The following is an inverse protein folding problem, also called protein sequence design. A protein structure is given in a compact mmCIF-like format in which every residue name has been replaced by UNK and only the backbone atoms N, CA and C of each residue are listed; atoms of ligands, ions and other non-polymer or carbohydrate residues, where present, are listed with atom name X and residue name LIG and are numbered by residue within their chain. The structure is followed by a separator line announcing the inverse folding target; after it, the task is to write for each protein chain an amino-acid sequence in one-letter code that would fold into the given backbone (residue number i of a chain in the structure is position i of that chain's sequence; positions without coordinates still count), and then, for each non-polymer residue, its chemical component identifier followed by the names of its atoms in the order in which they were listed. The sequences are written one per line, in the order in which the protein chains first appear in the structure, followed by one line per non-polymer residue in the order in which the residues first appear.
data_IF_864413035670
#
_entry.id   IF_864413035670
#
_cell.length_a   1.000
_cell.length_b   1.000
_cell.length_c   1.000
_cell.angle_alpha   90.00
_cell.angle_beta   90.00
_cell.angle_gamma   90.00
#
_symmetry.space_group_name_H-M   'P 1'
#
loop_
_entity.id
_entity.type
_entity.pdbx_description
1 polymer ?
#
# COMPACT_ATOMS: atom_id res chain seq x y z
N UNK A 1 13.24 7.28 10.17
CA UNK A 1 13.72 5.39 9.87
C UNK A 1 13.09 4.60 9.09
N UNK A 2 13.29 4.32 7.78
CA UNK A 2 12.50 3.51 7.18
C UNK A 2 11.65 2.56 7.36
N UNK A 3 10.59 2.42 7.12
CA UNK A 3 9.97 1.46 7.23
C UNK A 3 9.29 0.37 6.28
N UNK A 4 9.13 -0.67 6.73
CA UNK A 4 7.96 -1.85 5.54
C UNK A 4 7.02 -2.27 6.31
N UNK A 5 6.04 -2.25 5.35
CA UNK A 5 4.76 -2.39 5.63
C UNK A 5 4.23 -3.82 4.53
N UNK A 6 3.66 -4.54 5.34
CA UNK A 6 3.21 -5.94 4.36
C UNK A 6 2.25 -5.70 5.36
N UNK A 7 1.19 -5.84 3.93
CA UNK A 7 -0.24 -5.97 4.52
C UNK A 7 -0.82 -7.44 3.98
N UNK A 8 -1.41 -7.93 4.66
CA UNK A 8 -2.46 -9.41 4.39
C UNK A 8 -3.71 -8.49 4.24
N UNK A 9 -4.06 -9.05 2.74
CA UNK A 9 -5.24 -8.23 2.20
C UNK A 9 -5.65 -9.43 1.65
N UNK A 10 -7.34 -9.29 1.42
CA UNK A 10 -8.19 -10.51 1.41
C UNK A 10 -9.45 -9.07 0.62
N UNK A 11 -9.89 -9.96 -0.42
CA UNK A 11 -10.77 -9.46 -1.61
C UNK A 11 -10.26 -8.79 -2.18
N UNK A 12 -9.16 -8.42 -2.84
CA UNK A 12 -8.30 -7.67 -3.58
C UNK A 12 -8.24 -8.05 -4.63
N UNK A 13 -8.97 -8.55 -5.95
CA UNK A 13 -8.85 -8.72 -7.58
C UNK A 13 -8.27 -7.48 -8.10
N UNK A 14 -7.65 -8.24 -9.10
CA UNK A 14 -6.77 -7.27 -10.13
C UNK A 14 -7.93 -6.16 -10.39
N UNK A 15 -8.98 -6.54 -10.53
CA UNK A 15 -10.35 -5.13 -11.40
C UNK A 15 -10.02 -4.34 -10.26
N UNK A 16 -10.24 -4.49 -8.95
CA UNK A 16 -10.89 -3.73 -7.66
C UNK A 16 -9.22 -3.34 -7.13
N UNK A 17 -8.26 -3.94 -7.34
CA UNK A 17 -6.68 -3.09 -7.05
C UNK A 17 -6.70 -1.74 -8.33
N UNK A 18 -6.74 -2.42 -9.11
CA UNK A 18 -7.00 -1.27 -10.97
C UNK A 18 -7.64 -0.10 -10.40
N UNK A 19 -8.93 0.08 -9.83
CA UNK A 19 -10.05 0.61 -9.00
C UNK A 19 -9.61 1.57 -7.92
N UNK A 20 -8.93 1.17 -7.14
CA UNK A 20 -8.42 2.10 -6.00
C UNK A 20 -6.93 3.09 -6.76
N UNK A 21 -6.54 2.04 -7.34
CA UNK A 21 -5.06 2.61 -7.88
C UNK A 21 -5.78 3.95 -8.58
N UNK A 22 -7.13 3.85 -9.55
CA UNK A 22 -7.32 5.08 -10.15
C UNK A 22 -8.24 5.91 -9.17
N UNK A 23 -9.04 5.95 -8.49
CA UNK A 23 -8.77 6.52 -7.03
C UNK A 23 -8.02 7.49 -6.49
N UNK A 24 -7.35 6.90 -6.37
CA UNK A 24 -5.49 7.41 -5.88
C UNK A 24 -5.56 8.49 -6.88
N UNK A 25 -5.31 8.21 -8.33
CA UNK A 25 -4.40 8.96 -8.77
C UNK A 25 -5.62 9.91 -9.14
N UNK A 26 -6.83 10.00 -8.93
CA UNK A 26 -7.88 11.16 -9.15
C UNK A 26 -7.89 12.37 -8.17
N UNK A 27 -7.21 11.92 -6.98
CA UNK A 27 -7.14 12.46 -5.77
C UNK A 27 -5.27 12.59 -5.61
N UNK A 28 -4.93 12.40 -6.64
CA UNK A 28 -3.34 12.92 -6.47
C UNK A 28 -2.59 12.44 -5.85
N UNK A 29 -2.71 11.15 -4.79
CA UNK A 29 -2.33 10.16 -4.14
C UNK A 29 -2.32 8.56 -4.71
N UNK A 30 -1.52 8.87 -5.63
CA UNK A 30 -1.18 7.57 -6.58
C UNK A 30 0.49 7.41 -5.83
N UNK A 31 1.25 8.48 -5.79
CA UNK A 31 2.60 8.54 -5.08
C UNK A 31 2.77 9.08 -4.13
N UNK A 32 2.13 8.56 -2.89
CA UNK A 32 1.97 9.17 -2.18
C UNK A 32 3.51 9.64 -1.30
N UNK A 33 3.41 10.85 -0.77
CA UNK A 33 4.15 11.35 0.39
C UNK A 33 5.36 10.65 0.93
N UNK A 34 6.36 9.89 0.58
CA UNK A 34 7.17 9.01 1.93
C UNK A 34 7.65 7.97 1.31
N UNK A 35 6.19 7.74 0.26
CA UNK A 35 6.51 6.03 -0.21
C UNK A 35 7.56 5.91 -1.47
N UNK A 36 8.46 5.26 -0.88
CA UNK A 36 9.40 4.71 -1.64
C UNK A 36 9.56 3.53 -2.67
N UNK A 37 8.71 2.82 -1.90
CA UNK A 37 8.66 1.18 -2.90
C UNK A 37 7.17 0.98 -2.88
N UNK A 38 6.37 0.64 -3.62
CA UNK A 38 5.30 0.03 -4.15
C UNK A 38 5.18 -1.32 -4.18
N UNK A 39 4.76 -2.59 -4.03
CA UNK A 39 4.82 -3.77 -4.80
C UNK A 39 3.74 -4.24 -4.64
N UNK A 40 2.85 -4.60 -5.35
CA UNK A 40 1.98 -5.33 -5.69
C UNK A 40 2.07 -6.56 -6.54
N UNK A 41 1.54 -8.14 -5.63
CA UNK A 41 1.75 -9.05 -6.24
C UNK A 41 1.07 -10.52 -5.56
N UNK A 42 1.43 -11.87 -6.40
CA UNK A 42 0.61 -12.52 -6.25
C UNK A 42 -0.50 -13.05 -6.99
N UNK A 43 -0.90 -13.42 -6.16
CA UNK A 43 -2.52 -14.24 -7.10
C UNK A 43 -3.40 -12.94 -7.70
N UNK A 44 -3.89 -13.00 -8.98
CA UNK A 44 -4.57 -11.66 -9.62
C UNK A 44 -6.22 -12.10 -8.40
N UNK A 45 -6.40 -13.00 -8.60
CA UNK A 45 -7.67 -13.26 -7.84
C UNK A 45 -7.62 -12.70 -5.68
N UNK A 46 -6.57 -12.36 -5.72
CA UNK A 46 -6.36 -12.27 -4.19
C UNK A 46 -4.78 -11.53 -4.32
N UNK A 47 -4.69 -10.43 -4.52
CA UNK A 47 -3.87 -9.42 -5.02
C UNK A 47 -2.79 -9.29 -3.00
N UNK A 48 -1.83 -9.07 -3.19
CA UNK A 48 -1.24 -8.54 -1.79
C UNK A 48 0.01 -7.51 -2.28
N UNK A 49 0.22 -6.89 -1.00
CA UNK A 49 0.55 -5.37 -1.21
C UNK A 49 1.81 -4.91 0.06
N UNK A 50 2.89 -4.88 -0.48
CA UNK A 50 4.36 -4.38 0.30
C UNK A 50 4.48 -3.36 -0.29
N UNK A 51 4.35 -2.08 1.15
CA UNK A 51 4.79 -0.75 0.36
C UNK A 51 6.51 -0.33 2.05
N UNK A 52 7.19 0.23 1.07
CA UNK A 52 8.58 0.75 2.32
C UNK A 52 7.75 2.49 2.02
N UNK A 53 7.87 3.17 3.22
CA UNK A 53 8.06 4.41 3.24
C UNK A 53 8.68 4.88 4.07
N UNK A 54 9.31 6.38 4.43
CA UNK A 54 10.72 6.82 4.87
C UNK A 54 9.85 6.91 6.89
N UNK A 55 8.57 6.79 6.52
CA UNK A 55 8.55 6.98 7.95
C UNK A 55 7.24 6.47 8.69
N UNK A 56 7.45 6.10 9.92
CA UNK A 56 5.55 5.86 10.52
C UNK A 56 4.47 6.66 10.08
N UNK A 57 4.99 7.94 10.25
CA UNK A 57 4.01 9.37 10.37
C UNK A 57 3.48 9.46 8.91
N UNK A 58 4.54 9.14 7.86
CA UNK A 58 3.43 9.23 6.26
C UNK A 58 3.09 7.84 6.05
N UNK A 59 3.52 6.83 6.91
CA UNK A 59 2.41 5.86 6.26
C UNK A 59 0.67 6.06 7.22
N UNK A 60 0.86 6.53 8.49
CA UNK A 60 -0.33 7.10 8.83
C UNK A 60 -1.09 7.98 8.65
N UNK A 61 -0.40 9.29 7.79
CA UNK A 61 -0.80 10.28 6.62
C UNK A 61 -1.64 9.31 5.67
N UNK A 62 -0.93 8.64 5.00
CA UNK A 62 -1.66 7.58 3.88
C UNK A 62 -2.34 6.79 3.87
N UNK A 63 -2.55 6.09 5.09
CA UNK A 63 -3.82 5.47 5.76
C UNK A 63 -4.99 5.93 6.11
N UNK A 64 -4.54 7.11 6.06
CA UNK A 64 -6.04 8.16 6.46
C UNK A 64 -6.76 8.22 5.45
N UNK A 65 -6.05 8.44 3.66
CA UNK A 65 -6.83 8.43 3.07
C UNK A 65 -6.81 7.02 2.01
N UNK A 66 -6.16 5.95 2.27
CA UNK A 66 -6.33 4.93 1.68
C UNK A 66 -7.68 4.03 2.27
N UNK A 67 -7.46 4.06 3.43
CA UNK A 67 -8.57 2.75 4.46
C UNK A 67 -9.79 3.19 4.01
N UNK A 68 -10.64 4.42 4.04
CA UNK A 68 -12.33 4.95 3.25
C UNK A 68 -12.05 4.15 1.98
N UNK A 69 -11.38 4.23 1.27
CA UNK A 69 -11.72 3.80 -0.51
C UNK A 69 -11.23 1.95 0.06
N UNK A 70 -10.76 1.30 0.80
CA UNK A 70 -10.06 0.07 0.70
C UNK A 70 -11.88 -0.60 1.83
N UNK A 71 -12.43 0.18 2.46
CA UNK A 71 -13.62 0.08 2.94
C UNK A 71 -14.62 -0.08 1.95
N UNK A 72 -14.96 1.24 1.59
CA UNK A 72 -15.92 1.40 0.36
C UNK A 72 -15.85 -0.15 -0.89
N UNK A 73 -15.07 -0.53 -1.14
CA UNK A 73 -14.63 -1.72 -2.25
C UNK A 73 -14.53 -3.14 -1.47
N UNK A 74 -14.63 -3.62 -0.07
CA UNK A 74 -14.68 -4.53 0.88
C UNK A 74 -13.89 -4.92 0.57
N UNK A 75 -12.64 -4.37 0.72
CA UNK A 75 -11.33 -4.58 0.82
C UNK A 75 -10.72 -4.83 2.27
N UNK A 76 -10.19 -5.87 3.02
CA UNK A 76 -9.70 -6.00 4.69
C UNK A 76 -8.28 -6.12 3.74
N UNK A 77 -7.67 -5.26 4.62
CA UNK A 77 -5.77 -4.60 4.83
C UNK A 77 -5.44 -4.88 5.90
N UNK A 78 -4.68 -5.64 6.52
CA UNK A 78 -3.95 -6.02 8.36
C UNK A 78 -2.56 -5.49 7.50
N UNK A 79 -2.17 -4.60 8.17
CA UNK A 79 -0.38 -3.99 8.13
C UNK A 79 0.54 -4.87 9.31
N UNK A 80 1.30 -5.14 8.68
CA UNK A 80 2.48 -5.38 9.63
C UNK A 80 3.69 -4.63 9.23
N UNK A 81 4.26 -3.99 10.51
CA UNK A 81 5.24 -2.97 10.13
C UNK A 81 6.45 -3.44 11.00
N UNK A 82 7.66 -3.56 10.08
CA UNK A 82 9.03 -3.71 10.36
C UNK A 82 10.12 -2.48 9.99
N UNK A 83 11.27 -1.98 11.10
CA UNK A 83 11.65 -1.24 10.66
C UNK A 83 12.69 -1.73 9.78
N UNK A 84 13.46 -1.32 8.83
CA UNK A 84 14.22 -1.84 7.93
C UNK A 84 15.48 -1.31 8.36
N UNK A 85 16.59 -2.71 8.44
CA UNK A 85 17.81 -2.87 8.55
C UNK A 85 18.80 -2.48 7.54
N UNK A 86 18.07 -2.51 6.47
CA UNK A 86 19.05 -2.20 5.00
C UNK A 86 18.42 -2.54 3.61
N UNK A 87 18.40 -1.11 3.14
CA UNK A 87 17.83 -1.60 1.68
C UNK A 87 19.04 -1.26 1.00
N UNK A 88 19.15 -2.40 -0.45
CA UNK A 88 20.27 -2.52 -1.48
C UNK A 88 19.29 -1.90 -2.91
N UNK A 89 19.66 -0.90 -3.67
CA UNK A 89 18.72 -1.15 -4.67
C UNK A 89 19.68 -1.85 -5.95
N UNK A 90 18.82 -2.80 -6.41
CA UNK A 90 19.38 -3.13 -8.28
C UNK A 90 19.22 -1.98 -9.12
N UNK A 91 20.01 -2.88 -10.26
CA UNK A 91 20.17 -2.19 -11.33
C UNK A 91 18.88 -2.86 -12.62
#
# INVERSE_FOLDING_TARGET
MAILVAFEVKGSTAAKYDEVIRRLTEIGQREPDGQMYHICYGDPENLQVINVFENQAKLDAFGATLMPILQDMGIEAKPTIFEIYNIIEGQ
#
